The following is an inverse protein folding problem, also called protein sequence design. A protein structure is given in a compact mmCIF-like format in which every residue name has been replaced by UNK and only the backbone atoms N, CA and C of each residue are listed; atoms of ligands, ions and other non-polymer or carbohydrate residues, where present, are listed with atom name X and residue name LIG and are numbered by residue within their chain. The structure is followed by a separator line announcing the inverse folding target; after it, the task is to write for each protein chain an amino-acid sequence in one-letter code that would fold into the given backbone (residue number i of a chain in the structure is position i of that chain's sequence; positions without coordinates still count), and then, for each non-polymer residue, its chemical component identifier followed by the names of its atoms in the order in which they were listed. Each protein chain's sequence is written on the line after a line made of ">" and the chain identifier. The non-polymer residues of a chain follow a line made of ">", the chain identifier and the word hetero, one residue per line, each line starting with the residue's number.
data_IF_946800102788
#
_entry.id   IF_946800102788
#
_cell.length_a   1.000
_cell.length_b   1.000
_cell.length_c   1.000
_cell.angle_alpha   90.00
_cell.angle_beta   90.00
_cell.angle_gamma   90.00
#
_symmetry.space_group_name_H-M   'P 1'
#
loop_
_entity.id
_entity.type
_entity.pdbx_description
1 polymer ?
#
# COMPACT_ATOMS: atom_id res chain seq x y z
N UNK A 1 -6.83 17.71 -2.46
CA UNK A 1 -7.85 16.77 -1.57
C UNK A 1 -8.65 16.16 -2.40
N UNK A 2 -9.17 15.02 -1.84
CA UNK A 2 -10.23 13.99 -2.45
C UNK A 2 -10.87 13.79 -1.82
N UNK A 3 -12.25 13.66 -1.92
CA UNK A 3 -13.49 13.35 -1.66
C UNK A 3 -14.46 12.20 -1.92
N UNK A 4 -15.03 11.77 -0.87
CA UNK A 4 -15.89 10.73 -1.56
C UNK A 4 -17.07 11.04 -2.22
N UNK A 5 -17.49 11.40 -3.29
CA UNK A 5 -18.33 11.71 -4.21
C UNK A 5 -19.79 11.07 -3.67
N UNK A 6 -19.54 10.11 -3.59
CA UNK A 6 -21.18 9.67 -2.59
C UNK A 6 -21.52 10.09 -1.68
N UNK A 7 -20.51 10.88 -1.19
CA UNK A 7 -20.93 11.83 0.31
C UNK A 7 -20.53 12.93 0.64
N UNK A 8 -20.00 13.67 -0.54
CA UNK A 8 -19.62 14.88 -0.47
C UNK A 8 -19.62 14.91 -2.47
N UNK A 9 -20.39 15.29 -3.02
CA UNK A 9 -20.49 15.16 -4.54
C UNK A 9 -19.89 16.76 -4.59
N UNK A 10 -19.53 16.25 -6.15
CA UNK A 10 -18.79 17.61 -6.42
C UNK A 10 -19.54 18.76 -6.63
N UNK A 11 -19.06 20.07 -6.15
CA UNK A 11 -19.79 21.36 -5.95
C UNK A 11 -19.89 21.75 -7.07
N UNK A 12 -20.24 23.25 -7.58
CA UNK A 12 -19.91 24.12 -8.50
C UNK A 12 -19.39 25.12 -8.26
N UNK A 13 -18.75 25.31 -6.78
CA UNK A 13 -16.93 26.09 -6.67
C UNK A 13 -16.24 26.32 -7.24
N UNK A 14 -15.31 26.71 -6.92
CA UNK A 14 -14.17 26.97 -7.44
C UNK A 14 -13.43 26.05 -6.36
N UNK A 15 -12.43 25.49 -6.97
CA UNK A 15 -11.46 24.64 -6.40
C UNK A 15 -10.94 25.13 -5.35
N UNK A 16 -10.50 26.82 -4.95
CA UNK A 16 -9.86 27.14 -3.75
C UNK A 16 -11.10 27.78 -2.90
N UNK A 17 -12.59 27.66 -3.24
CA UNK A 17 -13.06 28.05 -2.47
C UNK A 17 -13.96 26.97 -1.39
N UNK A 18 -13.93 25.53 -2.74
CA UNK A 18 -13.95 24.18 -1.50
C UNK A 18 -12.64 23.85 -1.36
N UNK A 19 -12.00 24.17 -1.14
CA UNK A 19 -10.24 24.14 -0.09
C UNK A 19 -10.51 24.43 1.41
N UNK A 20 -10.98 25.97 1.11
CA UNK A 20 -11.29 26.54 2.45
C UNK A 20 -12.23 26.72 2.79
N UNK A 21 -13.67 26.12 2.60
CA UNK A 21 -14.96 25.49 2.97
C UNK A 21 -14.18 24.19 3.89
N UNK A 22 -13.23 22.95 3.05
CA UNK A 22 -12.81 22.28 3.55
C UNK A 22 -12.25 23.04 5.26
N UNK A 23 -11.03 23.55 5.25
CA UNK A 23 -10.07 23.94 5.83
C UNK A 23 -11.44 24.85 7.50
N UNK A 24 -12.02 25.42 7.08
CA UNK A 24 -13.49 25.86 7.83
C UNK A 24 -13.87 24.62 8.56
N UNK A 25 -14.27 23.87 8.23
CA UNK A 25 -14.94 22.20 8.71
C UNK A 25 -13.71 21.96 9.87
N UNK A 26 -12.35 21.76 9.15
CA UNK A 26 -11.30 21.06 10.23
C UNK A 26 -10.53 22.04 10.41
N UNK A 27 -10.49 22.90 11.37
CA UNK A 27 -9.45 23.83 12.01
C UNK A 27 -8.20 23.34 12.49
N UNK A 28 -8.00 22.13 13.00
CA UNK A 28 -6.86 21.23 13.54
C UNK A 28 -5.69 21.46 12.02
N UNK A 29 -6.38 21.43 10.84
CA UNK A 29 -5.76 21.16 9.34
C UNK A 29 -5.63 22.46 9.02
N UNK A 30 -6.49 23.92 9.13
CA UNK A 30 -6.55 24.91 9.03
C UNK A 30 -5.23 25.66 9.21
N UNK A 31 -4.70 24.56 10.47
CA UNK A 31 -3.29 25.55 11.44
C UNK A 31 -2.16 25.35 10.21
N UNK A 32 -1.76 24.25 9.34
CA UNK A 32 -1.05 24.11 8.83
C UNK A 32 -0.99 24.76 8.01
N UNK A 33 -1.84 25.86 7.23
CA UNK A 33 -1.90 26.39 6.04
C UNK A 33 -2.43 27.59 6.51
N UNK A 34 -1.99 27.98 7.86
CA UNK A 34 -1.98 29.38 7.98
C UNK A 34 -1.23 30.68 7.76
N UNK A 35 -0.35 30.71 7.16
CA UNK A 35 0.72 31.37 6.39
C UNK A 35 0.83 30.59 5.28
N UNK A 36 0.35 29.43 4.36
CA UNK A 36 0.70 29.21 3.51
C UNK A 36 -0.29 29.95 2.33
N UNK A 37 0.18 29.80 1.16
CA UNK A 37 -0.16 30.24 -0.07
C UNK A 37 -0.06 29.86 -1.47
N UNK A 38 -0.87 29.86 -2.43
CA UNK A 38 -0.89 29.03 -3.99
C UNK A 38 0.10 29.49 -4.35
N UNK A 39 1.24 28.95 -4.96
CA UNK A 39 2.50 28.88 -6.21
C UNK A 39 1.68 28.61 -7.38
N UNK A 40 1.10 27.85 -7.32
CA UNK A 40 -0.08 27.36 -9.08
C UNK A 40 -1.23 27.63 -9.05
N UNK A 41 -2.01 27.42 -10.21
CA UNK A 41 -3.18 27.78 -9.78
C UNK A 41 -3.72 26.52 -9.82
N UNK A 42 -4.77 26.60 -9.23
CA UNK A 42 -5.73 25.33 -8.23
C UNK A 42 -6.03 24.99 -9.54
N UNK A 43 -6.06 23.05 -9.32
CA UNK A 43 -6.87 22.37 -10.33
C UNK A 43 -7.70 21.69 -9.38
N UNK A 44 -9.35 21.29 -10.28
CA UNK A 44 -10.12 20.19 -9.80
C UNK A 44 -10.76 19.58 -10.86
N UNK A 45 -10.67 18.37 -10.89
CA UNK A 45 -11.38 17.42 -11.49
C UNK A 45 -12.90 16.86 -10.99
N UNK A 46 -13.52 15.76 -12.06
CA UNK A 46 -14.48 15.29 -11.69
C UNK A 46 -13.87 14.17 -10.90
N UNK A 47 -14.49 12.85 -11.69
CA UNK A 47 -14.38 11.69 -11.06
C UNK A 47 -12.94 11.44 -11.35
N UNK A 48 -12.42 10.54 -10.49
CA UNK A 48 -10.59 10.30 -11.04
C UNK A 48 -10.55 9.03 -10.89
N UNK A 49 -11.31 8.08 -11.08
CA UNK A 49 -11.59 6.56 -11.24
C UNK A 49 -11.74 6.25 -12.52
N UNK A 50 -10.86 5.56 -13.11
CA UNK A 50 -11.48 5.20 -14.69
C UNK A 50 -10.63 3.82 -14.64
N UNK A 51 -10.69 2.76 -15.79
CA UNK A 51 -10.32 1.74 -16.31
C UNK A 51 -10.77 1.54 -17.70
N UNK A 52 -9.56 0.90 -18.62
CA UNK A 52 -9.44 0.60 -19.69
C UNK A 52 -10.05 -0.99 -19.79
N UNK A 53 -10.85 -1.22 -20.65
CA UNK A 53 -11.75 -2.89 -21.55
C UNK A 53 -10.35 -3.50 -21.49
N UNK A 54 -9.41 -3.00 -22.37
CA UNK A 54 -8.36 -3.79 -23.22
C UNK A 54 -7.41 -2.93 -22.70
N UNK A 55 -6.25 -3.36 -22.33
CA UNK A 55 -4.81 -2.89 -21.95
C UNK A 55 -3.51 -3.32 -23.40
N UNK A 56 -4.30 -4.37 -23.56
CA UNK A 56 -3.13 -5.04 -24.61
C UNK A 56 -3.12 -5.53 -25.88
N UNK A 57 -2.77 -5.16 -27.14
CA UNK A 57 -3.30 -5.77 -28.55
C UNK A 57 -1.77 -6.09 -28.83
N UNK A 58 -2.04 -5.94 -30.34
CA UNK A 58 -1.06 -6.58 -31.58
C UNK A 58 0.11 -5.02 -31.56
N UNK A 59 1.21 -5.04 -31.21
CA UNK A 59 2.00 -4.32 -31.04
C UNK A 59 1.49 -2.49 -29.82
N UNK A 60 0.62 -2.92 -28.74
CA UNK A 60 1.05 -2.00 -28.13
C UNK A 60 0.41 -2.75 -26.65
N UNK A 61 0.84 -1.85 -25.26
CA UNK A 61 0.19 -1.86 -24.05
C UNK A 61 0.48 -0.66 -23.96
N UNK A 62 -0.86 -0.56 -22.99
CA UNK A 62 -1.67 0.59 -22.26
C UNK A 62 -0.66 -0.53 -20.73
N UNK A 63 -0.06 0.82 -20.40
CA UNK A 63 0.70 0.93 -19.47
C UNK A 63 0.09 1.46 -18.09
N UNK A 64 -0.46 1.12 -16.58
CA UNK A 64 -0.14 1.64 -15.09
C UNK A 64 -1.45 3.03 -15.65
N UNK A 65 -1.40 4.09 -15.19
CA UNK A 65 -2.08 5.43 -15.50
C UNK A 65 -3.05 5.18 -17.20
N UNK A 66 -2.21 4.46 -18.42
CA UNK A 66 -3.18 4.59 -19.34
C UNK A 66 -4.45 2.95 -19.51
N UNK A 67 -3.84 2.38 -18.06
CA UNK A 67 -4.44 1.19 -18.25
C UNK A 67 -5.83 1.36 -16.88
N UNK A 68 -5.48 2.49 -15.92
CA UNK A 68 -6.60 2.58 -14.93
C UNK A 68 -6.09 3.13 -14.39
N UNK A 69 -6.68 3.89 -13.29
CA UNK A 69 -6.59 4.95 -12.14
C UNK A 69 -7.58 4.64 -10.82
N UNK A 70 -7.22 4.37 -9.81
CA UNK A 70 -8.28 4.92 -8.88
C UNK A 70 -8.22 6.13 -7.72
N UNK A 71 -6.85 6.35 -7.09
CA UNK A 71 -6.72 7.37 -5.77
C UNK A 71 -5.10 7.73 -5.60
N UNK A 72 -4.87 9.06 -5.19
CA UNK A 72 -3.88 8.76 -4.47
C UNK A 72 -2.97 8.57 -3.75
N UNK A 73 -3.90 7.80 -2.85
CA UNK A 73 -4.28 7.18 -1.20
C UNK A 73 -3.56 6.35 -1.50
N UNK A 74 -2.25 5.86 -0.56
CA UNK A 74 -1.67 5.10 -0.58
C UNK A 74 -0.44 5.08 -1.71
N UNK A 75 -0.73 6.12 -2.64
CA UNK A 75 0.78 6.49 -3.72
C UNK A 75 1.01 4.67 -4.81
N UNK A 76 -0.54 4.35 -4.89
CA UNK A 76 0.09 2.60 -5.54
C UNK A 76 0.05 2.71 -6.80
N UNK A 77 -0.40 4.14 -7.61
CA UNK A 77 0.00 4.28 -9.40
C UNK A 77 1.55 4.20 -9.38
N UNK A 78 2.26 4.75 -8.62
CA UNK A 78 3.83 4.42 -8.84
C UNK A 78 4.20 2.70 -8.65
N UNK A 79 4.03 2.09 -7.79
CA UNK A 79 3.92 0.99 -7.65
C UNK A 79 3.57 0.40 -8.58
N UNK A 80 1.85 0.34 -9.19
CA UNK A 80 1.47 -0.46 -10.37
C UNK A 80 2.63 -0.21 -11.71
N UNK A 81 2.88 1.16 -11.62
CA UNK A 81 3.81 1.17 -12.77
C UNK A 81 5.33 0.54 -12.82
N UNK A 82 5.66 0.21 -11.52
CA UNK A 82 6.75 -0.61 -11.64
C UNK A 82 6.34 -2.07 -11.43
N UNK A 83 5.35 -2.61 -11.31
CA UNK A 83 4.78 -3.80 -11.61
C UNK A 83 4.97 -4.00 -12.91
N UNK A 84 4.33 -3.39 -13.79
CA UNK A 84 3.97 -3.02 -15.08
C UNK A 84 5.19 -3.25 -15.97
N UNK A 85 5.99 -2.31 -15.74
CA UNK A 85 7.13 -2.64 -16.49
C UNK A 85 8.07 -3.73 -16.15
N UNK A 86 7.97 -4.56 -14.97
CA UNK A 86 8.58 -5.79 -14.75
C UNK A 86 8.00 -6.76 -15.17
N UNK A 87 7.31 -7.01 -15.33
CA UNK A 87 6.24 -7.88 -15.97
C UNK A 87 6.17 -8.07 -18.07
N UNK A 88 6.46 -6.51 -17.92
CA UNK A 88 6.61 -6.26 -19.76
C UNK A 88 8.11 -6.10 -20.05
N UNK A 89 9.21 -6.43 -19.47
CA UNK A 89 10.55 -6.20 -19.52
C UNK A 89 11.00 -7.44 -20.37
N UNK A 90 11.03 -8.03 -19.81
CA UNK A 90 11.61 -9.51 -20.43
C UNK A 90 10.56 -10.18 -22.12
N UNK A 91 9.25 -10.15 -21.69
CA UNK A 91 8.92 -10.40 -23.26
C UNK A 91 9.00 -9.67 -24.48
N UNK A 92 9.14 -8.26 -23.75
CA UNK A 92 9.22 -7.08 -25.20
C UNK A 92 11.17 -7.27 -25.09
N UNK A 93 11.98 -7.42 -24.50
CA UNK A 93 13.57 -8.31 -24.77
C UNK A 93 13.45 -8.91 -25.89
N UNK A 94 12.84 -10.50 -25.31
CA UNK A 94 12.62 -11.42 -26.25
C UNK A 94 12.18 -10.99 -27.52
N UNK A 95 10.97 -10.51 -27.45
CA UNK A 95 10.36 -10.20 -28.83
C UNK A 95 11.13 -9.11 -30.07
N UNK A 96 12.01 -8.42 -29.22
CA UNK A 96 12.87 -7.11 -29.77
C UNK A 96 13.49 -8.37 -30.89
N UNK A 97 14.38 -9.43 -29.63
CA UNK A 97 15.56 -10.18 -30.62
C UNK A 97 15.09 -11.23 -31.43
N UNK A 98 14.00 -11.64 -31.31
CA UNK A 98 13.27 -13.09 -32.23
C UNK A 98 12.38 -12.58 -33.58
N UNK A 99 12.43 -10.80 -33.04
CA UNK A 99 11.06 -10.49 -34.34
C UNK A 99 9.83 -11.30 -34.09
N UNK A 100 9.07 -11.66 -32.79
CA UNK A 100 8.18 -12.15 -32.50
C UNK A 100 7.11 -10.95 -31.77
N UNK A 101 6.28 -10.49 -32.15
CA UNK A 101 5.33 -9.61 -31.49
C UNK A 101 3.95 -10.10 -31.13
N UNK A 102 3.85 -11.53 -31.26
CA UNK A 102 2.47 -12.37 -31.14
C UNK A 102 2.27 -12.00 -29.89
N UNK A 103 0.73 -11.72 -29.43
CA UNK A 103 0.20 -11.85 -28.17
C UNK A 103 0.24 -12.56 -27.01
N UNK A 104 0.55 -13.80 -27.48
CA UNK A 104 0.40 -14.83 -26.54
C UNK A 104 1.87 -14.96 -25.43
N UNK A 105 2.79 -14.13 -25.86
CA UNK A 105 3.95 -13.57 -25.42
C UNK A 105 4.08 -12.84 -24.37
N UNK A 106 2.81 -11.93 -24.24
CA UNK A 106 1.99 -10.88 -23.46
C UNK A 106 0.95 -11.00 -22.81
N UNK A 107 0.07 -12.32 -23.12
CA UNK A 107 -1.04 -12.50 -22.37
C UNK A 107 -0.79 -12.72 -20.62
N UNK A 108 0.00 -12.12 -20.17
CA UNK A 108 -0.17 -12.18 -18.74
C UNK A 108 -0.05 -11.01 -18.33
N UNK A 109 0.24 -10.03 -19.21
CA UNK A 109 -0.13 -8.15 -18.38
C UNK A 109 -1.43 -8.00 -18.39
N UNK A 110 -2.25 -8.16 -18.94
CA UNK A 110 -3.48 -7.59 -18.84
C UNK A 110 -4.19 -8.16 -17.44
N UNK A 111 -4.54 -9.42 -17.12
CA UNK A 111 -4.59 -9.82 -15.87
C UNK A 111 -3.96 -9.69 -15.07
N UNK A 112 -2.78 -9.49 -15.20
CA UNK A 112 -2.19 -8.61 -13.88
C UNK A 112 -2.39 -7.34 -13.94
N UNK A 113 -2.58 -6.46 -14.93
CA UNK A 113 -3.04 -5.18 -14.62
C UNK A 113 -4.73 -5.05 -13.76
N UNK A 114 -5.61 -5.85 -14.18
CA UNK A 114 -6.91 -5.35 -13.51
C UNK A 114 -6.83 -6.33 -12.28
N UNK A 115 -6.28 -7.27 -12.28
CA UNK A 115 -5.98 -7.81 -10.55
C UNK A 115 -5.26 -6.03 -9.41
N UNK A 116 -4.21 -5.77 -10.11
CA UNK A 116 -3.87 -4.62 -9.27
C UNK A 116 -4.71 -3.39 -9.37
N UNK A 117 -5.57 -3.38 -10.52
CA UNK A 117 -6.99 -2.19 -10.43
C UNK A 117 -7.25 -2.65 -9.32
N UNK A 118 -8.12 -3.50 -9.49
CA UNK A 118 -9.03 -4.56 -8.43
C UNK A 118 -8.96 -4.38 -7.48
N UNK A 119 -7.70 -5.02 -7.21
CA UNK A 119 -6.85 -4.52 -5.41
C UNK A 119 -7.33 -3.31 -4.85
N UNK A 120 -6.45 -2.15 -5.79
CA UNK A 120 -6.29 -1.07 -5.61
C UNK A 120 -7.94 -0.14 -5.21
N UNK A 121 -8.58 -0.47 -5.41
CA UNK A 121 -10.24 -0.13 -5.70
C UNK A 121 -10.87 -0.83 -4.24
N UNK A 122 -10.87 -1.95 -3.64
CA UNK A 122 -11.11 -2.40 -2.47
C UNK A 122 -10.40 -2.10 -1.62
N UNK A 123 -9.03 -1.28 -1.57
CA UNK A 123 -8.47 -0.55 -0.81
C UNK A 123 -8.50 0.69 -0.68
N UNK A 124 -8.52 1.12 -1.41
CA UNK A 124 -8.90 3.29 -1.41
C UNK A 124 -10.54 2.87 -0.94
N UNK A 125 -11.81 2.05 -1.25
CA UNK A 125 -12.72 2.11 -0.85
C UNK A 125 -12.82 1.60 0.94
N UNK A 126 -12.68 0.91 1.40
CA UNK A 126 -12.12 0.45 2.49
C UNK A 126 -11.46 1.26 3.61
N UNK A 127 -10.83 2.36 2.71
CA UNK A 127 -10.13 3.38 3.42
C UNK A 127 -11.21 4.87 3.61
N UNK A 128 -11.55 4.92 2.63
CA UNK A 128 -13.23 5.98 2.83
C UNK A 128 -14.09 5.90 3.13
N UNK A 129 -14.44 4.17 3.27
CA UNK A 129 -15.73 3.87 4.11
C UNK A 129 -15.05 4.20 5.90
N UNK A 130 -13.02 3.63 5.77
CA UNK A 130 -13.18 3.41 7.43
C UNK A 130 -13.06 4.60 8.07
N UNK A 131 -12.56 5.93 7.04
CA UNK A 131 -12.74 7.33 7.80
C UNK A 131 -13.97 7.42 8.26
N UNK A 132 -14.93 7.05 8.18
CA UNK A 132 -16.01 7.18 9.38
C UNK A 132 -15.72 7.36 10.81
N UNK A 133 -14.60 6.14 10.98
CA UNK A 133 -14.69 5.78 12.91
C UNK A 133 -13.06 5.91 12.68
N UNK A 134 -12.76 6.40 14.07
CA UNK A 134 -11.11 6.29 13.98
C UNK A 134 -10.15 4.95 14.48
N UNK A 135 -10.89 4.27 15.17
CA UNK A 135 -10.38 3.00 15.85
C UNK A 135 -10.80 1.83 14.20
N UNK A 136 -11.99 2.09 13.65
CA UNK A 136 -11.79 1.67 12.48
C UNK A 136 -10.94 1.91 11.31
N UNK A 137 -10.54 3.06 10.84
CA UNK A 137 -9.27 3.24 10.24
C UNK A 137 -8.00 2.91 10.84
N UNK A 138 -8.37 2.70 11.95
CA UNK A 138 -6.16 1.91 12.63
C UNK A 138 -6.31 0.57 12.36
N UNK A 139 -7.90 0.01 12.19
CA UNK A 139 -7.82 -1.09 12.02
C UNK A 139 -7.48 -1.55 10.62
N UNK A 140 -8.13 -0.75 9.54
CA UNK A 140 -7.54 -0.85 8.41
C UNK A 140 -6.98 -0.12 7.65
N UNK A 141 -6.08 0.76 8.33
CA UNK A 141 -4.87 1.02 7.92
C UNK A 141 -3.50 0.09 8.34
N UNK A 142 -3.49 -1.02 9.17
CA UNK A 142 -3.00 -2.36 9.58
C UNK A 142 -3.19 -3.59 8.43
N UNK A 143 -4.50 -3.34 7.52
CA UNK A 143 -4.51 -3.98 6.23
C UNK A 143 -3.41 -4.15 5.13
N UNK A 144 -3.53 -2.20 4.74
CA UNK A 144 -2.47 -1.40 4.02
C UNK A 144 -1.10 -1.80 4.45
N UNK A 145 -0.89 -1.85 5.86
CA UNK A 145 0.55 -1.84 6.08
C UNK A 145 1.11 -3.66 5.94
N UNK A 146 0.34 -4.61 6.49
CA UNK A 146 0.52 -6.06 6.13
C UNK A 146 1.16 -6.39 4.51
N UNK A 147 0.16 -5.83 3.58
CA UNK A 147 0.25 -5.91 2.48
C UNK A 147 1.58 -4.92 1.74
N UNK A 148 1.72 -3.53 2.07
CA UNK A 148 3.10 -3.37 1.67
C UNK A 148 4.35 -3.89 2.51
N UNK A 149 4.59 -3.61 3.86
CA UNK A 149 5.60 -4.27 4.48
C UNK A 149 6.38 -5.54 4.07
N UNK A 150 5.47 -6.57 3.90
CA UNK A 150 6.21 -7.60 3.15
C UNK A 150 6.41 -7.69 1.75
N UNK A 151 6.53 -6.89 1.23
CA UNK A 151 6.59 -6.61 -0.40
C UNK A 151 7.60 -5.66 -0.24
N UNK A 152 7.52 -4.82 0.95
CA UNK A 152 8.79 -3.95 0.84
C UNK A 152 9.99 -4.36 0.85
N UNK A 153 9.86 -5.42 2.42
CA UNK A 153 10.59 -6.16 2.88
C UNK A 153 11.41 -7.09 1.78
N UNK A 154 10.52 -7.84 1.14
CA UNK A 154 10.96 -8.52 -0.35
C UNK A 154 11.67 -8.19 -1.25
N UNK A 155 11.52 -6.77 -1.86
CA UNK A 155 12.43 -6.01 -2.84
C UNK A 155 13.59 -5.74 -2.42
N UNK A 156 13.60 -5.29 -0.60
CA UNK A 156 14.99 -4.73 -0.14
C UNK A 156 15.62 -5.77 0.15
N UNK A 157 14.92 -6.65 0.34
CA UNK A 157 16.25 -8.39 0.37
C UNK A 157 16.87 -8.56 -1.10
N UNK A 158 16.20 -8.98 -2.17
CA UNK A 158 16.80 -8.84 -3.30
C UNK A 158 17.44 -7.71 -3.73
N UNK A 159 17.20 -6.32 -3.71
CA UNK A 159 18.51 -5.43 -3.77
C UNK A 159 19.36 -5.89 -2.81
N UNK A 160 19.14 -6.20 -1.13
CA UNK A 160 20.45 -6.46 -0.38
C UNK A 160 21.63 -8.06 -1.53
N UNK A 161 20.97 -8.45 -1.95
CA UNK A 161 21.43 -9.65 -2.15
C UNK A 161 22.29 -9.27 -3.43
N UNK A 162 21.47 -8.53 -4.52
CA UNK A 162 22.11 -8.62 -5.48
C UNK A 162 23.70 -7.42 -5.55
N UNK A 163 23.36 -6.25 -4.55
CA UNK A 163 23.74 -5.39 -3.99
C UNK A 163 25.67 -5.96 -3.43
N UNK A 164 25.04 -7.19 -2.52
CA UNK A 164 26.10 -7.73 -2.28
C UNK A 164 26.74 -8.95 -3.43
N UNK A 165 26.29 -9.47 -3.94
CA UNK A 165 27.09 -10.66 -4.98
C UNK A 165 26.85 -9.93 -6.45
N UNK A 166 26.34 -8.72 -7.21
CA UNK A 166 26.46 -8.46 -8.34
C UNK A 166 25.47 -9.62 -9.40
N UNK A 167 24.93 -10.58 -9.15
CA UNK A 167 24.48 -11.57 -9.56
C UNK A 167 22.81 -11.10 -9.61
N UNK A 168 22.97 -11.10 -11.32
CA UNK A 168 21.60 -10.78 -11.65
C UNK A 168 20.77 -11.37 -11.83
N UNK A 169 20.88 -12.98 -11.67
CA UNK A 169 19.74 -13.92 -11.22
C UNK A 169 19.22 -13.99 -10.05
N UNK A 170 19.95 -12.97 -9.06
CA UNK A 170 18.61 -12.29 -7.75
C UNK A 170 17.61 -11.73 -8.69
N UNK A 171 17.89 -10.95 -9.76
CA UNK A 171 16.95 -10.16 -9.99
C UNK A 171 15.86 -10.59 -10.90
N UNK A 172 16.13 -11.57 -11.16
CA UNK A 172 15.63 -12.45 -12.71
C UNK A 172 15.28 -14.02 -12.14
N UNK A 173 14.08 -13.58 -10.88
CA UNK A 173 13.07 -14.61 -10.69
C UNK A 173 11.87 -14.80 -12.04
N UNK A 174 11.74 -15.83 -12.70
CA UNK A 174 10.50 -15.64 -13.16
C UNK A 174 9.21 -15.35 -12.23
N UNK A 175 9.00 -14.28 -13.33
CA UNK A 175 7.90 -13.09 -12.78
C UNK A 175 6.73 -14.16 -12.42
N UNK A 176 6.33 -15.18 -12.11
CA UNK A 176 5.42 -15.72 -11.92
C UNK A 176 4.57 -14.76 -10.75
N UNK A 177 4.92 -13.71 -10.05
CA UNK A 177 4.12 -12.74 -9.27
C UNK A 177 4.94 -11.58 -9.26
N UNK A 178 4.76 -10.49 -9.94
CA UNK A 178 6.28 -9.35 -10.18
C UNK A 178 6.05 -8.25 -8.70
N UNK A 179 7.36 -8.54 -8.41
CA UNK A 179 7.87 -7.76 -6.93
C UNK A 179 7.41 -7.32 -6.32
N UNK A 180 6.25 -6.93 -6.15
CA UNK A 180 5.26 -6.57 -5.29
C UNK A 180 3.71 -7.18 -4.89
N UNK A 181 3.83 -8.06 -5.91
CA UNK A 181 2.77 -9.37 -5.81
C UNK A 181 2.87 -10.00 -4.81
N UNK A 182 2.91 -10.60 -3.68
CA UNK A 182 1.93 -11.33 -3.04
C UNK A 182 0.67 -11.46 -3.25
N UNK A 183 0.06 -10.66 -3.85
CA UNK A 183 -1.29 -10.95 -4.55
C UNK A 183 -1.43 -12.44 -4.42
N UNK A 184 -0.98 -13.28 -4.59
CA UNK A 184 -1.19 -14.87 -4.76
C UNK A 184 -0.60 -15.81 -3.66
N UNK A 185 -0.30 -14.60 -2.69
CA UNK A 185 -0.35 -15.29 -1.15
C UNK A 185 -1.71 -15.90 -0.57
N UNK A 186 -2.00 -16.88 -0.93
CA UNK A 186 -3.52 -17.36 -1.07
C UNK A 186 -4.24 -17.26 0.40
N UNK A 187 -3.45 -16.73 1.47
CA UNK A 187 -3.41 -16.74 2.82
C UNK A 187 -3.93 -15.28 3.12
N UNK A 188 -3.19 -14.41 2.68
CA UNK A 188 -3.06 -12.51 2.49
C UNK A 188 -4.76 -12.58 1.58
N UNK A 189 -4.77 -12.81 0.55
CA UNK A 189 -6.02 -13.13 0.05
C UNK A 189 -7.10 -13.33 0.16
N UNK A 190 -7.31 -14.01 0.77
CA UNK A 190 -8.32 -14.79 1.86
C UNK A 190 -8.33 -13.58 3.22
N UNK A 191 -7.45 -13.19 3.29
CA UNK A 191 -7.33 -11.99 5.17
C UNK A 191 -8.35 -10.72 4.27
N UNK A 192 -7.17 -10.26 3.36
CA UNK A 192 -7.65 -9.22 2.91
C UNK A 192 -9.55 -9.29 1.90
N UNK A 193 -10.00 -10.59 1.53
CA UNK A 193 -11.16 -10.36 1.22
C UNK A 193 -12.14 -10.64 2.68
N UNK A 194 -11.87 -11.20 3.53
CA UNK A 194 -12.93 -11.14 4.99
C UNK A 194 -12.50 -9.79 5.59
N UNK A 195 -11.49 -9.02 5.71
CA UNK A 195 -11.63 -7.52 5.87
C UNK A 195 -12.27 -6.35 4.90
N UNK A 196 -12.08 -6.68 3.71
CA UNK A 196 -12.93 -6.13 3.13
C UNK A 196 -14.86 -6.41 3.37
N UNK A 197 -15.06 -7.86 3.22
CA UNK A 197 -16.62 -7.58 3.32
C UNK A 197 -17.17 -7.21 5.12
N UNK A 198 -16.15 -6.98 6.23
CA UNK A 198 -16.07 -6.10 7.20
C UNK A 198 -16.39 -4.84 7.18
N UNK A 199 -15.57 -4.51 6.44
CA UNK A 199 -15.88 -3.12 5.88
C UNK A 199 -16.67 -2.69 5.42
N UNK A 200 -17.22 -3.09 4.48
CA UNK A 200 -18.68 -3.18 3.52
C UNK A 200 -19.85 -3.71 4.42
N UNK A 201 -19.85 -4.79 5.14
CA UNK A 201 -21.28 -4.65 6.42
C UNK A 201 -21.19 -3.42 7.07
N UNK A 202 -19.96 -2.38 7.79
CA UNK A 202 -20.09 -1.54 8.25
C UNK A 202 -20.94 -0.30 7.52
N UNK A 203 -19.90 -0.31 6.54
CA UNK A 203 -21.04 0.69 5.42
C UNK A 203 -22.47 0.10 5.12
N UNK A 204 -22.91 -0.71 5.45
CA UNK A 204 -23.98 -1.28 5.19
C UNK A 204 -24.89 -1.13 6.31
N UNK A 205 -24.43 -0.96 7.78
CA UNK A 205 -25.41 -0.50 8.79
C UNK A 205 -25.29 -1.62 9.36
N UNK A 206 -24.90 -3.21 8.63
CA UNK A 206 -25.03 -4.34 9.55
C UNK A 206 -23.73 -4.83 11.26
N UNK A 207 -22.73 -3.79 10.73
CA UNK A 207 -21.72 -4.11 12.04
C UNK A 207 -21.74 -2.46 12.33
N UNK A 208 -21.25 -2.77 13.77
CA UNK A 208 -21.02 -1.80 14.46
C UNK A 208 -19.62 -0.79 14.05
N UNK A 209 -19.09 0.07 14.33
CA UNK A 209 -17.42 0.28 13.70
C UNK A 209 -16.37 -0.45 14.85
N UNK A 210 -16.58 -0.11 15.54
CA UNK A 210 -16.48 -1.11 17.27
C UNK A 210 -15.74 -2.56 17.18
N UNK A 211 -17.28 -2.87 16.62
CA UNK A 211 -17.14 -4.66 16.08
C UNK A 211 -16.51 -4.96 15.10
N UNK A 212 -16.74 -4.36 13.78
CA UNK A 212 -15.64 -4.58 12.55
C UNK A 212 -14.48 -4.07 12.80
N UNK A 213 -13.70 -3.14 13.17
CA UNK A 213 -12.43 -3.41 14.02
C UNK A 213 -11.93 -4.22 14.80
N UNK A 214 -12.52 -4.74 16.20
CA UNK A 214 -12.35 -5.56 16.81
C UNK A 214 -11.80 -6.98 16.08
N UNK A 215 -12.67 -6.97 15.07
CA UNK A 215 -12.87 -8.31 14.16
C UNK A 215 -11.92 -8.48 13.29
N UNK A 216 -11.34 -7.53 12.23
CA UNK A 216 -10.14 -7.11 11.56
C UNK A 216 -8.65 -7.11 12.48
N UNK A 217 -8.88 -6.89 13.76
CA UNK A 217 -7.31 -7.16 14.16
C UNK A 217 -7.12 -8.59 14.60
N UNK A 218 -8.17 -9.35 15.06
CA UNK A 218 -9.11 -10.56 15.18
C UNK A 218 -8.26 -11.74 14.09
N UNK A 219 -8.79 -11.02 13.41
CA UNK A 219 -8.27 -11.94 11.63
C UNK A 219 -6.68 -11.56 11.07
N UNK A 220 -6.23 -9.86 11.32
CA UNK A 220 -4.98 -10.15 11.18
C UNK A 220 -3.85 -10.54 12.43
N UNK A 221 -4.38 -11.16 13.67
CA UNK A 221 -3.70 -11.64 14.55
C UNK A 221 -3.55 -13.18 14.22
N UNK A 222 -4.72 -13.75 13.55
CA UNK A 222 -4.58 -14.92 13.20
C UNK A 222 -3.70 -14.96 11.78
N UNK A 223 -4.17 -14.26 10.94
CA UNK A 223 -3.08 -14.09 10.02
C UNK A 223 -1.41 -14.94 9.66
N UNK A 224 -1.39 -15.79 9.28
CA UNK A 224 0.27 -16.24 9.49
C UNK A 224 0.78 -15.60 8.66
N UNK A 225 1.69 -14.44 8.85
CA UNK A 225 2.42 -13.44 7.93
C UNK A 225 3.82 -13.39 8.25
N UNK A 226 4.73 -13.77 7.36
CA UNK A 226 6.22 -13.74 7.82
C UNK A 226 6.54 -12.45 7.86
N UNK A 227 7.51 -11.82 8.49
CA UNK A 227 8.11 -10.35 8.68
C UNK A 227 9.70 -10.61 8.18
N UNK A 228 9.40 -10.54 6.74
CA UNK A 228 10.91 -11.29 5.90
C UNK A 228 11.95 -10.01 5.76
N UNK A 229 12.00 -9.95 7.05
CA UNK A 229 13.23 -8.60 7.30
C UNK A 229 14.81 -9.60 7.30
N UNK A 230 15.49 -8.94 6.64
CA UNK A 230 17.02 -9.33 6.59
C UNK A 230 18.29 -8.02 7.19
N UNK A 231 19.23 -8.65 7.29
CA UNK A 231 20.10 -7.95 7.46
C UNK A 231 20.52 -7.02 6.72
N UNK A 232 20.65 -7.22 5.44
CA UNK A 232 21.02 -7.06 4.16
C UNK A 232 20.05 -5.36 4.37
N UNK A 233 18.91 -5.64 4.05
CA UNK A 233 17.20 -4.98 4.04
C UNK A 233 17.92 -4.04 4.98
N UNK A 234 18.45 -3.73 6.00
CA UNK A 234 18.46 -2.80 7.34
C UNK A 234 19.20 -1.95 7.23
N UNK A 235 20.67 -2.48 6.86
CA UNK A 235 22.10 -2.31 6.11
C UNK A 235 21.30 -1.17 5.29
N UNK A 236 20.80 -1.68 3.71
CA UNK A 236 20.52 -0.54 2.67
C UNK A 236 19.60 0.43 3.46
N UNK A 237 18.43 0.56 3.93
CA UNK A 237 17.71 1.50 4.37
C UNK A 237 18.53 2.41 5.34
N UNK A 238 19.61 2.22 5.83
CA UNK A 238 20.40 3.11 6.38
C UNK A 238 20.09 2.69 8.55
N UNK A 239 19.76 1.74 8.58
CA UNK A 239 19.26 1.81 9.93
C UNK A 239 20.65 0.87 10.71
N UNK A 240 21.63 0.41 9.79
CA UNK A 240 22.77 0.05 10.51
C UNK A 240 24.19 0.68 9.67
N UNK A 241 24.85 1.41 10.59
CA UNK A 241 26.09 2.25 10.29
C UNK A 241 26.73 0.51 9.80
N UNK A 242 28.04 1.32 9.16
CA UNK A 242 28.97 0.49 8.36
C UNK A 242 30.12 0.30 9.95
N UNK A 243 29.99 -1.14 10.01
CA UNK A 243 30.59 -1.63 11.63
C UNK A 243 29.34 -2.41 12.29
N UNK A 244 27.74 -1.89 12.51
CA UNK A 244 26.86 -2.23 13.39
C UNK A 244 26.96 -3.92 13.63
N UNK A 245 26.72 -4.68 14.83
CA UNK A 245 27.12 -5.83 14.81
C UNK A 245 25.02 -6.57 14.75
N UNK A 246 24.38 -7.05 14.24
CA UNK A 246 23.18 -7.23 14.56
C UNK A 246 23.48 -8.63 14.47
N UNK A 247 22.18 -9.46 15.42
CA UNK A 247 22.30 -10.82 15.48
C UNK A 247 21.33 -11.47 15.06
N UNK A 248 20.83 -12.85 14.08
CA UNK A 248 20.09 -13.38 14.11
C UNK A 248 18.43 -13.38 15.16
N UNK A 249 19.15 -13.53 16.06
CA UNK A 249 18.12 -12.76 17.36
C UNK A 249 18.02 -11.87 17.25
N UNK A 250 18.29 -10.59 17.27
CA UNK A 250 18.14 -9.34 16.79
C UNK A 250 17.13 -8.98 15.91
N UNK A 251 17.55 -9.58 14.74
CA UNK A 251 16.62 -9.30 13.49
C UNK A 251 15.30 -10.51 14.20
N UNK A 252 15.08 -11.46 14.41
CA UNK A 252 13.58 -11.96 15.47
C UNK A 252 13.41 -11.17 16.41
N UNK A 253 14.29 -10.81 17.59
CA UNK A 253 13.62 -9.80 17.84
C UNK A 253 12.60 -8.57 17.21
N UNK A 254 12.90 -8.01 16.31
CA UNK A 254 12.33 -7.38 15.20
C UNK A 254 11.66 -7.73 14.62
N UNK A 255 11.47 -8.49 14.44
CA UNK A 255 10.29 -9.38 13.09
C UNK A 255 9.10 -9.11 14.32
N UNK A 256 9.43 -9.57 15.54
CA UNK A 256 8.10 -9.85 16.61
C UNK A 256 7.89 -8.46 16.71
N UNK A 257 8.55 -7.63 16.91
CA UNK A 257 8.26 -6.19 17.38
C UNK A 257 7.23 -5.52 16.15
N UNK A 258 7.51 -5.82 14.75
CA UNK A 258 6.78 -5.44 13.67
C UNK A 258 5.46 -6.25 13.79
N UNK A 259 5.52 -7.68 13.67
CA UNK A 259 3.87 -7.85 14.00
C UNK A 259 3.22 -7.70 15.03
N UNK A 260 3.95 -8.02 16.27
CA UNK A 260 3.07 -7.14 17.19
C UNK A 260 2.20 -6.02 17.04
N UNK A 261 2.92 -4.55 16.26
CA UNK A 261 2.87 -3.24 15.68
C UNK A 261 1.96 -3.53 14.55
N UNK A 262 1.68 -4.33 13.98
CA UNK A 262 0.56 -4.66 12.84
C UNK A 262 -0.50 -5.47 13.11
N UNK A 263 -0.51 -6.06 14.34
CA UNK A 263 -2.07 -6.62 14.72
C UNK A 263 -2.47 -5.94 16.32
N UNK A 264 -2.12 -4.99 16.38
CA UNK A 264 -2.33 -4.68 17.89
C UNK A 264 -2.79 -3.26 17.99
N UNK A 265 -4.31 -2.96 18.66
CA UNK A 265 -5.09 -2.10 18.71
C UNK A 265 -4.48 -0.78 19.05
N UNK A 266 -3.67 -0.85 19.74
CA UNK A 266 -2.75 0.11 21.00
C UNK A 266 -1.35 0.71 20.19
N UNK A 267 -0.89 0.48 19.14
CA UNK A 267 -0.09 0.76 18.15
C UNK A 267 -1.08 2.11 17.65
N UNK A 268 -0.73 2.99 17.27
CA UNK A 268 -2.02 4.30 16.57
C UNK A 268 -0.68 5.12 15.66
N UNK A 269 0.45 4.92 16.03
CA UNK A 269 2.02 4.96 15.42
C UNK A 269 2.12 4.40 14.18
N UNK A 270 3.02 5.24 12.92
CA UNK A 270 3.79 4.63 12.07
C UNK A 270 5.08 4.66 12.31
N UNK A 271 5.26 3.49 11.57
CA UNK A 271 6.90 3.53 11.29
C UNK A 271 7.89 4.79 10.87
N UNK A 272 8.63 4.68 11.65
CA UNK A 272 9.39 6.54 11.15
C UNK A 272 10.77 6.99 11.99
N UNK A 273 10.86 6.30 13.23
CA UNK A 273 11.97 6.51 13.65
C UNK A 273 12.58 5.30 14.95
N UNK A 274 13.54 4.77 15.09
CA UNK A 274 13.87 3.88 16.17
C UNK A 274 13.35 3.93 17.14
N UNK A 275 13.18 4.50 18.05
CA UNK A 275 11.92 4.84 19.59
C UNK A 275 10.76 4.58 19.18
N UNK A 276 10.08 4.86 18.10
CA UNK A 276 8.87 3.79 18.03
C UNK A 276 9.14 2.51 17.70
N UNK A 277 10.06 2.04 16.47
CA UNK A 277 10.44 0.83 16.59
C UNK A 277 10.44 -0.41 17.79
N UNK A 278 12.11 0.35 18.78
CA UNK A 278 11.83 -0.15 19.96
C UNK A 278 11.04 -0.60 20.86
N UNK A 279 9.79 0.46 21.33
CA UNK A 279 8.71 0.41 21.78
C UNK A 279 7.72 -0.81 21.68
N UNK A 280 8.05 -0.77 20.04
CA UNK A 280 7.11 -1.83 19.33
C UNK A 280 7.89 -3.47 19.58
N UNK A 281 9.25 -3.25 19.54
CA UNK A 281 9.98 -4.80 19.98
C UNK A 281 9.93 -4.76 21.89
N UNK A 282 9.31 -3.92 22.35
CA UNK A 282 9.33 -4.13 23.96
C UNK A 282 7.57 -4.03 24.15
N UNK A 283 7.21 -4.23 23.33
CA UNK A 283 5.53 -4.37 22.99
C UNK A 283 4.55 -3.15 24.13
N UNK A 284 4.94 -2.28 24.07
CA UNK A 284 4.46 -0.61 24.84
C UNK A 284 3.34 0.10 23.31
N UNK A 285 2.76 0.22 24.21
CA UNK A 285 1.47 1.41 23.50
C UNK A 285 1.96 2.58 22.90
N UNK A 286 1.21 3.35 22.50
CA UNK A 286 1.44 4.48 21.88
C UNK A 286 1.21 5.37 23.22
N UNK A 287 1.96 6.51 23.20
CA UNK A 287 2.11 7.34 24.58
C UNK A 287 1.06 8.09 24.66
N UNK A 288 0.19 8.41 23.40
CA UNK A 288 -0.79 9.11 23.61
C UNK A 288 -1.89 8.42 23.76
N UNK A 289 -2.21 7.42 23.76
CA UNK A 289 -3.00 6.64 24.23
C UNK A 289 -3.02 6.60 26.15
N UNK A 290 -1.84 6.29 26.75
CA UNK A 290 -1.59 6.73 28.16
C UNK A 290 -2.29 7.99 28.40
N UNK A 291 -3.25 7.55 29.49
CA UNK A 291 -3.46 8.95 30.04
C UNK A 291 -2.31 9.86 30.95
N UNK A 292 -2.16 10.70 30.83
CA UNK A 292 -1.31 11.76 31.70
C UNK A 292 -1.75 11.91 32.87
#
# INVERSE_FOLDING_TARGET
>A
MTMDERRYPKSNLLPEQEFEHFLNKFPSVAEQFAGAKAVRPWISTERLQYSSKQTLGYRYCLMSHAAGAVDPLFSRGMINTLEVITALIDPLLTALATDDFEQDGFAHIEPLQQKVLDYNDDLVNGAFISWADFDLWNAWLRVWALGTVITEFRVMTVLGEYSATHDEEALRGEVHDPVFSTYEDPDYGVFFRGVVELIEAFEAGRLPAAEAAKRIFDLATSYPFPVLLRREALTRAGWMKEGDFITERDVEFARRGFRWALTNPQTRDLFGNSETFFRWCARRPDPHLVPG
#
